data_IF_043014732951
#
_entry.id   IF_043014732951
#
_cell.length_a   1.000
_cell.length_b   1.000
_cell.length_c   1.000
_cell.angle_alpha   90.00
_cell.angle_beta   90.00
_cell.angle_gamma   90.00
#
_symmetry.space_group_name_H-M   'P 1'
#
loop_
_entity.id
_entity.type
_entity.pdbx_description
1 polymer ?
#
# COMPACT_ATOMS: atom_id res chain seq x y z
N UNK A 1 28.67 3.25 20.29
CA UNK A 1 27.61 3.03 20.23
C UNK A 1 26.52 2.33 19.77
N UNK A 2 25.93 1.43 20.10
CA UNK A 2 24.51 0.64 19.50
C UNK A 2 23.63 1.26 19.14
N UNK A 3 23.21 2.05 17.60
CA UNK A 3 22.16 2.90 17.76
C UNK A 3 21.06 2.28 18.18
N UNK A 4 20.12 2.47 19.25
CA UNK A 4 18.73 2.20 19.80
C UNK A 4 17.92 2.53 18.55
N UNK A 5 17.54 1.49 17.86
CA UNK A 5 16.28 2.06 16.41
C UNK A 5 15.07 1.48 17.14
N UNK A 6 14.61 1.14 18.85
CA UNK A 6 13.39 0.64 19.58
C UNK A 6 13.33 2.51 19.74
N UNK A 7 14.07 3.58 19.60
CA UNK A 7 13.65 4.76 19.51
C UNK A 7 12.80 5.15 18.44
N UNK A 8 13.06 4.63 17.54
CA UNK A 8 12.06 4.99 16.23
C UNK A 8 10.59 4.41 16.12
N UNK A 9 10.71 3.14 16.65
CA UNK A 9 9.75 2.21 16.59
C UNK A 9 8.78 2.22 17.76
N UNK A 10 8.90 2.95 18.59
CA UNK A 10 7.99 3.74 19.59
C UNK A 10 7.87 4.89 19.92
N UNK A 11 7.62 5.75 18.40
CA UNK A 11 6.99 7.25 19.32
C UNK A 11 5.38 7.16 18.64
N UNK A 12 5.14 7.10 19.96
CA UNK A 12 3.29 7.30 20.32
C UNK A 12 2.56 7.78 19.12
N UNK A 13 1.44 7.51 19.27
CA UNK A 13 0.03 7.67 18.96
C UNK A 13 -0.51 8.88 18.14
N UNK A 14 -1.14 9.46 17.37
CA UNK A 14 -1.57 9.88 16.15
C UNK A 14 -0.87 10.52 15.35
N UNK A 15 -1.03 10.06 14.06
CA UNK A 15 -0.29 10.11 13.01
C UNK A 15 0.00 11.47 12.60
N UNK A 16 1.14 12.06 13.04
CA UNK A 16 1.18 13.61 12.57
C UNK A 16 1.80 13.70 10.79
N UNK A 17 1.42 12.92 10.27
CA UNK A 17 1.23 12.87 8.76
C UNK A 17 0.27 13.92 8.21
N UNK A 18 0.94 15.30 7.52
CA UNK A 18 -0.27 15.56 6.81
C UNK A 18 -0.77 15.02 6.13
N UNK A 19 -2.08 15.32 5.17
CA UNK A 19 -2.41 14.27 4.01
C UNK A 19 -1.26 14.71 2.98
N UNK A 20 -0.73 15.58 2.47
CA UNK A 20 0.36 15.78 1.76
C UNK A 20 1.69 14.99 1.31
N UNK A 21 2.06 14.98 2.90
CA UNK A 21 3.09 14.31 3.18
C UNK A 21 3.17 12.57 2.87
N UNK A 22 1.77 12.07 3.37
CA UNK A 22 1.23 10.77 3.15
C UNK A 22 1.43 10.49 1.85
N UNK A 23 0.43 11.39 1.11
CA UNK A 23 -0.15 10.95 -0.48
C UNK A 23 1.87 10.97 -1.06
N UNK A 24 2.67 11.59 -0.77
CA UNK A 24 3.78 11.55 -1.20
C UNK A 24 4.67 10.03 -1.12
N UNK A 25 4.80 10.05 0.40
CA UNK A 25 4.90 8.72 1.28
C UNK A 25 3.80 7.55 0.10
N UNK A 26 2.64 7.21 0.13
CA UNK A 26 2.03 6.55 -0.87
C UNK A 26 2.99 6.45 -2.40
N UNK A 27 3.18 7.78 -2.75
CA UNK A 27 3.83 7.33 -4.30
C UNK A 27 4.87 6.89 -4.09
N UNK A 28 6.09 7.38 -3.25
CA UNK A 28 7.57 6.77 -3.05
C UNK A 28 7.64 5.22 -2.67
N UNK A 29 6.46 4.43 -1.99
CA UNK A 29 6.25 3.14 -1.37
C UNK A 29 5.56 2.09 -2.15
N UNK A 30 4.57 2.93 -2.59
CA UNK A 30 3.43 1.76 -3.23
C UNK A 30 3.19 1.71 -4.67
N UNK A 31 3.26 3.31 -5.18
CA UNK A 31 3.16 3.48 -6.60
C UNK A 31 4.32 3.03 -7.65
N UNK A 32 5.22 3.46 -6.55
CA UNK A 32 7.16 3.36 -7.15
C UNK A 32 6.86 1.72 -7.12
N UNK A 33 6.75 0.92 -6.08
CA UNK A 33 6.93 -0.49 -6.37
C UNK A 33 5.61 -0.86 -7.67
N UNK A 34 4.76 -0.79 -8.01
CA UNK A 34 3.44 -1.28 -8.85
C UNK A 34 3.88 -0.62 -10.08
N UNK A 35 4.79 0.61 -10.24
CA UNK A 35 5.50 1.46 -11.47
C UNK A 35 6.89 0.26 -12.04
N UNK A 36 7.66 0.08 -10.77
CA UNK A 36 8.81 -0.87 -11.25
C UNK A 36 8.24 -2.27 -11.75
N UNK A 37 7.21 -2.69 -11.31
CA UNK A 37 6.24 -4.21 -11.82
C UNK A 37 5.84 -4.07 -13.01
N UNK A 38 5.26 -2.63 -13.46
CA UNK A 38 4.99 -3.18 -14.84
C UNK A 38 5.91 -2.44 -15.65
N UNK A 39 7.45 -1.73 -15.52
CA UNK A 39 8.33 -1.57 -16.06
C UNK A 39 9.03 -3.04 -16.37
N UNK A 40 8.80 -3.93 -15.74
CA UNK A 40 9.32 -5.19 -16.03
C UNK A 40 8.82 -6.15 -16.85
N UNK A 41 7.22 -6.01 -16.60
CA UNK A 41 6.57 -6.85 -17.77
C UNK A 41 5.91 -6.54 -19.21
N UNK A 42 6.00 -7.51 -19.83
CA UNK A 42 5.40 -7.19 -20.91
C UNK A 42 4.15 -6.07 -20.81
N UNK A 43 3.71 -5.18 -21.76
CA UNK A 43 2.45 -4.46 -21.64
C UNK A 43 1.06 -4.70 -21.31
N UNK A 44 0.83 -6.11 -22.03
CA UNK A 44 -0.66 -6.93 -22.12
C UNK A 44 -0.56 -7.74 -20.63
N UNK A 45 0.27 -7.57 -20.03
CA UNK A 45 0.06 -8.25 -18.53
C UNK A 45 -0.56 -7.18 -17.66
N UNK A 46 -0.42 -5.49 -18.14
CA UNK A 46 -0.65 -4.65 -16.88
C UNK A 46 -1.99 -4.45 -16.54
N UNK A 47 -2.94 -4.82 -17.42
CA UNK A 47 -4.25 -4.79 -16.41
C UNK A 47 -4.59 -6.08 -15.23
N UNK A 48 -4.15 -7.18 -15.73
CA UNK A 48 -3.73 -8.35 -14.69
C UNK A 48 -2.69 -7.70 -13.54
N UNK A 49 -1.62 -7.41 -13.53
CA UNK A 49 -1.19 -7.08 -12.95
C UNK A 49 -1.78 -5.87 -11.85
N UNK A 50 -2.59 -4.43 -12.19
CA UNK A 50 -3.28 -3.86 -11.64
C UNK A 50 -4.52 -4.28 -10.91
N UNK A 51 -5.14 -5.26 -11.81
CA UNK A 51 -5.92 -6.58 -11.06
C UNK A 51 -5.24 -6.87 -9.43
N UNK A 52 -3.86 -7.62 -9.83
CA UNK A 52 -3.85 -7.86 -8.40
C UNK A 52 -3.87 -6.84 -7.33
N UNK A 53 -2.97 -6.15 -7.53
CA UNK A 53 -2.58 -4.98 -6.56
C UNK A 53 -4.18 -4.33 -6.35
N UNK A 54 -5.57 -4.06 -6.87
CA UNK A 54 -6.08 -4.04 -6.61
C UNK A 54 -6.94 -5.40 -5.27
N UNK A 55 -6.86 -6.60 -5.74
CA UNK A 55 -6.95 -7.76 -5.11
C UNK A 55 -6.09 -7.74 -4.02
N UNK A 56 -4.83 -7.26 -3.68
CA UNK A 56 -4.03 -7.13 -2.75
C UNK A 56 -4.24 -5.98 -1.68
N UNK A 57 -5.01 -4.88 -2.00
CA UNK A 57 -5.23 -3.78 -0.80
C UNK A 57 -6.35 -4.10 -0.64
N UNK A 58 -7.72 -5.21 -1.24
CA UNK A 58 -9.10 -5.73 -0.93
C UNK A 58 -8.28 -6.82 0.45
N UNK A 59 -7.42 -7.77 0.14
CA UNK A 59 -6.78 -8.59 1.11
C UNK A 59 -6.18 -7.94 2.08
N UNK A 60 -5.76 -6.82 2.36
CA UNK A 60 -5.13 -6.10 3.64
C UNK A 60 -6.45 -5.66 4.33
N UNK A 61 -7.14 -4.47 3.34
CA UNK A 61 -8.26 -4.34 4.25
C UNK A 61 -8.82 -5.66 5.29
N UNK A 62 -9.14 -6.74 4.11
CA UNK A 62 -9.59 -7.64 5.22
C UNK A 62 -9.03 -8.42 6.44
N UNK A 63 -7.65 -8.03 6.61
CA UNK A 63 -6.46 -8.54 7.13
C UNK A 63 -6.37 -7.48 8.57
N UNK A 64 -6.30 -6.16 7.80
CA UNK A 64 -6.82 -5.17 9.20
C UNK A 64 -7.77 -5.24 10.09
N UNK A 65 -8.32 -5.96 9.73
CA UNK A 65 -9.48 -6.05 11.04
C UNK A 65 -9.63 -7.53 11.90
N UNK A 66 -8.32 -7.99 11.84
CA UNK A 66 -7.42 -9.11 12.63
C UNK A 66 -6.67 -8.83 13.32
N UNK A 67 -6.71 -9.29 14.35
CA UNK A 67 -5.12 -9.42 15.12
C UNK A 67 -3.77 -9.93 14.98
N UNK A 68 -2.77 -9.28 15.40
CA UNK A 68 -1.67 -9.61 14.82
C UNK A 68 -1.24 -11.17 14.45
N UNK A 69 -1.74 -11.88 15.36
CA UNK A 69 -1.71 -13.15 15.61
C UNK A 69 -2.34 -14.31 14.78
N UNK A 70 -3.75 -13.26 14.51
CA UNK A 70 -4.58 -14.59 13.41
C UNK A 70 -3.48 -14.08 12.04
N UNK A 71 -3.18 -12.75 11.62
CA UNK A 71 -2.37 -12.54 10.24
C UNK A 71 -1.44 -13.68 10.41
N UNK A 72 -0.46 -13.65 10.94
CA UNK A 72 0.45 -14.29 11.02
C UNK A 72 0.10 -15.98 10.40
N UNK A 73 -1.34 -16.69 11.62
CA UNK A 73 -1.71 -18.32 11.08
C UNK A 73 -1.90 -17.95 9.33
N UNK A 74 -2.77 -16.67 9.00
CA UNK A 74 -3.04 -17.02 7.62
C UNK A 74 -2.08 -16.52 6.60
N UNK A 75 -0.86 -16.14 6.71
CA UNK A 75 0.19 -15.78 5.98
C UNK A 75 0.97 -17.26 5.99
N UNK A 76 1.26 -18.30 7.03
CA UNK A 76 1.54 -19.39 7.16
C UNK A 76 0.50 -20.40 6.06
N UNK A 77 -0.98 -20.46 6.49
CA UNK A 77 -1.50 -21.13 5.83
C UNK A 77 -1.60 -20.79 4.37
N UNK A 78 -1.46 -19.67 3.90
CA UNK A 78 -0.93 -19.27 2.29
C UNK A 78 0.41 -19.29 1.85
N UNK A 79 1.12 -19.61 2.68
CA UNK A 79 2.13 -20.08 2.31
C UNK A 79 2.92 -18.86 1.60
N UNK A 80 2.53 -17.53 2.33
CA UNK A 80 3.34 -16.23 1.96
C UNK A 80 4.73 -16.02 2.04
N UNK A 81 5.82 -15.79 1.22
CA UNK A 81 6.93 -15.65 1.40
C UNK A 81 7.05 -13.89 2.49
N UNK A 82 8.48 -13.67 2.81
CA UNK A 82 8.72 -13.05 3.50
C UNK A 82 8.20 -11.66 2.94
N UNK A 83 8.78 -11.32 1.59
CA UNK A 83 8.35 -10.35 0.64
C UNK A 83 6.85 -9.85 0.49
N UNK A 84 5.98 -10.78 0.56
CA UNK A 84 4.53 -10.82 0.33
C UNK A 84 3.81 -10.60 1.96
N UNK A 85 4.87 -11.03 3.14
CA UNK A 85 3.97 -10.37 4.03
C UNK A 85 4.38 -9.15 4.33
N UNK A 86 5.41 -8.38 4.22
CA UNK A 86 6.15 -7.21 4.11
C UNK A 86 5.53 -6.18 3.06
N UNK A 87 4.68 -6.39 2.03
CA UNK A 87 4.24 -6.13 0.90
C UNK A 87 2.63 -5.44 1.93
N UNK A 88 1.98 -6.89 2.67
CA UNK A 88 0.90 -6.72 2.99
C UNK A 88 0.20 -6.20 4.10
N UNK A 89 1.46 -6.15 5.31
CA UNK A 89 1.25 -5.61 6.39
C UNK A 89 1.90 -3.99 6.23
N UNK A 90 2.64 -3.45 5.35
CA UNK A 90 2.78 -2.24 4.60
C UNK A 90 1.30 -1.39 3.82
N UNK A 91 0.31 -2.35 3.52
CA UNK A 91 -0.71 -1.81 2.55
C UNK A 91 -1.11 -1.83 3.85
N UNK A 92 -1.61 -2.78 5.02
CA UNK A 92 -2.79 -2.52 6.16
C UNK A 92 -2.26 -1.25 7.19
N UNK A 93 -0.65 -0.94 7.25
CA UNK A 93 -0.60 0.37 7.61
C UNK A 93 -0.69 1.49 7.20
N UNK A 94 -0.68 1.58 5.46
CA UNK A 94 -1.11 2.69 4.92
C UNK A 94 -2.81 2.96 4.81
N UNK A 95 -3.46 1.52 4.91
CA UNK A 95 -4.82 1.94 4.90
C UNK A 95 -5.17 2.75 5.99
N UNK A 96 -4.84 2.23 7.37
CA UNK A 96 -5.16 2.49 8.82
C UNK A 96 -4.71 3.96 8.70
N UNK A 97 -2.99 4.42 8.11
CA UNK A 97 -2.74 5.60 8.38
C UNK A 97 -3.89 6.68 7.94
N UNK A 98 -4.22 6.10 6.26
CA UNK A 98 -5.01 7.13 5.38
C UNK A 98 -6.54 7.12 6.00
N UNK A 99 -7.46 6.15 7.04
CA UNK A 99 -8.41 6.60 7.57
C UNK A 99 -8.07 7.34 8.89
N UNK A 100 -7.28 7.54 9.57
CA UNK A 100 -7.02 8.25 10.46
C UNK A 100 -6.59 9.63 10.35
N UNK A 101 -6.00 9.97 9.30
CA UNK A 101 -6.08 11.11 8.74
C UNK A 101 -7.23 11.79 7.62
N UNK A 102 -8.22 11.16 7.46
CA UNK A 102 -9.61 11.29 6.55
C UNK A 102 -9.65 10.92 5.33
N UNK A 103 -8.20 10.82 4.37
CA UNK A 103 -8.21 10.63 3.12
C UNK A 103 -8.98 9.14 2.83
N UNK A 104 -9.55 8.76 3.36
CA UNK A 104 -9.91 7.35 3.21
C UNK A 104 -11.20 7.23 4.29
N UNK A 105 -12.41 7.21 4.24
CA UNK A 105 -13.51 6.82 4.71
C UNK A 105 -13.89 4.90 4.75
N UNK A 106 -14.24 4.61 6.07
CA UNK A 106 -14.89 3.62 5.89
C UNK A 106 -15.53 3.06 5.03
N UNK A 107 -15.49 1.74 4.93
CA UNK A 107 -16.03 1.04 3.17
C UNK A 107 -15.99 2.09 1.92
N UNK A 108 -15.10 2.70 1.98
CA UNK A 108 -14.28 2.81 0.41
C UNK A 108 -13.96 1.81 -0.25
N UNK A 109 -12.96 1.72 -0.99
CA UNK A 109 -12.53 0.87 -2.09
C UNK A 109 -11.33 1.12 -1.44
N UNK A 110 -10.71 0.17 -0.96
CA UNK A 110 -9.25 -0.01 -0.46
C UNK A 110 -7.72 0.10 -1.40
N UNK A 111 -8.58 0.12 -2.94
CA UNK A 111 -7.28 0.35 -4.09
C UNK A 111 -7.37 1.70 -4.72
N UNK A 112 -8.12 2.61 -3.59
CA UNK A 112 -8.43 3.99 -3.93
C UNK A 112 -7.03 4.91 -3.42
N UNK A 113 -6.40 4.20 -2.41
CA UNK A 113 -5.29 4.14 -1.50
C UNK A 113 -3.86 4.19 -2.45
N UNK A 114 -4.19 3.46 -4.06
CA UNK A 114 -2.90 4.19 -5.07
C UNK A 114 -3.36 5.21 -5.62
N UNK A 115 -4.62 5.36 -6.22
CA UNK A 115 -5.03 6.51 -6.49
C UNK A 115 -4.53 8.02 -5.76
N UNK A 116 -4.34 7.93 -4.61
CA UNK A 116 -3.88 9.01 -3.67
C UNK A 116 -2.80 9.19 -3.79
N UNK A 117 -1.68 7.90 -4.05
CA UNK A 117 -0.08 8.13 -4.49
C UNK A 117 -0.06 8.54 -5.85
N UNK A 118 -1.04 8.04 -7.07
CA UNK A 118 -0.73 9.13 -8.24
C UNK A 118 -0.72 10.15 -8.55
N UNK A 119 -1.38 10.76 -7.64
CA UNK A 119 -1.61 12.17 -7.47
C UNK A 119 -0.23 13.21 -7.55
N UNK A 120 0.44 12.25 -7.00
CA UNK A 120 2.14 13.01 -6.73
C UNK A 120 3.19 12.32 -7.85
N UNK A 121 2.58 11.88 -8.89
CA UNK A 121 3.13 10.58 -9.73
C UNK A 121 3.73 11.37 -10.65
N UNK A 122 4.96 11.00 -10.96
CA UNK A 122 5.36 11.74 -12.64
C UNK A 122 5.27 11.02 -13.74
N UNK A 123 4.69 11.70 -14.77
CA UNK A 123 4.19 11.57 -15.84
C UNK A 123 4.82 10.19 -16.63
N UNK A 124 4.85 9.24 -16.66
CA UNK A 124 5.49 7.90 -17.54
C UNK A 124 4.36 7.28 -18.50
N UNK A 125 4.94 6.12 -18.99
CA UNK A 125 3.96 5.22 -19.73
C UNK A 125 3.00 4.43 -19.09
N UNK A 126 3.45 3.74 -17.55
CA UNK A 126 3.26 3.28 -16.43
C UNK A 126 2.04 4.23 -15.57
N UNK A 127 2.55 5.39 -15.35
CA UNK A 127 1.93 6.03 -14.09
C UNK A 127 0.74 6.64 -15.26
N UNK A 128 0.37 6.66 -16.47
CA UNK A 128 -0.31 6.77 -16.93
C UNK A 128 -1.83 5.99 -17.29
N UNK A 129 -1.08 4.82 -17.68
CA UNK A 129 -2.24 3.60 -17.50
C UNK A 129 -2.27 3.32 -16.03
N UNK A 130 -1.60 3.48 -15.14
CA UNK A 130 -2.58 3.45 -13.86
C UNK A 130 -3.55 4.57 -13.35
N UNK A 131 -3.24 5.54 -13.49
CA UNK A 131 -4.09 6.84 -13.56
C UNK A 131 -5.34 6.32 -13.99
N UNK A 132 -5.37 6.28 -15.39
CA UNK A 132 -6.44 5.51 -16.52
C UNK A 132 -6.84 4.13 -15.60
N UNK A 133 -6.31 2.95 -15.22
CA UNK A 133 -7.16 2.43 -14.51
C UNK A 133 -8.28 2.37 -13.27
N UNK A 134 -7.26 3.22 -12.35
CA UNK A 134 -7.58 3.49 -11.24
C UNK A 134 -8.27 5.11 -11.01
N UNK A 135 -8.52 5.11 -12.20
CA UNK A 135 -9.56 6.64 -12.32
C UNK A 135 -8.98 7.56 -11.54
N UNK A 136 -7.51 8.14 -11.06
CA UNK A 136 -6.98 8.51 -10.81
C UNK A 136 -6.15 10.10 -10.91
#
# INVERSE_FOLDING_TARGET
MKVDLTAFLRKDSSSGWSQEDFKKHIKESLVELIRLELENIPRQEWDKTLRTWSKICSFADSLGKKEEKEREELYRKFQFDSMMVYITEGVIEKLEIARSIGLLKKGERPEKLISLGLEFAEESEETRFMKAFFRA
#
